data_IF_955777437739
#
_entry.id   IF_955777437739
#
_cell.length_a   1.000
_cell.length_b   1.000
_cell.length_c   1.000
_cell.angle_alpha   90.00
_cell.angle_beta   90.00
_cell.angle_gamma   90.00
#
_symmetry.space_group_name_H-M   'P 1'
#
loop_
_entity.id
_entity.type
_entity.pdbx_description
1 polymer ?
#
# COMPACT_ATOMS: atom_id res chain seq x y z
N UNK A 1 12.88 17.96 -9.83
CA UNK A 1 13.70 17.28 -9.35
C UNK A 1 13.28 15.75 -8.78
N UNK A 2 13.73 14.50 -8.73
CA UNK A 2 13.59 13.71 -9.49
C UNK A 2 13.24 12.82 -7.81
N UNK A 3 12.13 11.78 -8.23
CA UNK A 3 11.57 11.51 -6.61
C UNK A 3 12.38 10.88 -5.73
N UNK A 4 13.56 10.11 -6.22
CA UNK A 4 14.61 9.34 -5.79
C UNK A 4 15.59 10.02 -5.02
N UNK A 5 16.23 11.02 -5.83
CA UNK A 5 16.61 12.39 -5.06
C UNK A 5 15.81 12.62 -3.38
N UNK A 6 14.47 13.10 -3.45
CA UNK A 6 13.73 13.53 -2.86
C UNK A 6 14.15 12.32 -1.42
N UNK A 7 13.81 11.16 -1.86
CA UNK A 7 13.72 9.83 -0.76
C UNK A 7 15.61 9.72 -0.11
N UNK A 8 16.55 9.89 -1.04
CA UNK A 8 17.76 9.85 -0.35
C UNK A 8 18.01 10.93 0.57
N UNK A 9 17.15 12.13 0.17
CA UNK A 9 17.39 13.56 1.33
C UNK A 9 17.14 13.44 2.48
N UNK A 10 15.64 12.38 2.79
CA UNK A 10 15.23 12.12 3.96
C UNK A 10 16.03 11.56 5.08
N UNK A 11 16.02 12.28 6.33
CA UNK A 11 17.24 11.43 7.26
C UNK A 11 16.62 10.55 7.92
N UNK A 12 15.18 10.56 8.22
CA UNK A 12 14.32 9.33 8.93
C UNK A 12 13.93 8.48 8.09
N UNK A 13 13.74 7.37 7.66
CA UNK A 13 12.96 6.42 6.94
C UNK A 13 11.91 6.61 7.09
N UNK A 14 10.50 6.21 6.19
CA UNK A 14 9.34 6.25 6.15
C UNK A 14 8.38 5.23 6.99
N UNK A 15 7.89 5.29 7.96
CA UNK A 15 7.43 4.14 8.71
C UNK A 15 5.95 3.82 8.19
N UNK A 16 5.99 2.26 8.09
CA UNK A 16 4.90 1.67 6.87
C UNK A 16 4.13 1.01 7.88
N UNK A 17 3.03 0.74 7.71
CA UNK A 17 2.52 -0.78 8.19
C UNK A 17 1.57 -1.57 7.14
N UNK A 18 1.65 -2.49 6.96
CA UNK A 18 0.97 -3.48 6.92
C UNK A 18 -0.82 -4.01 7.31
N UNK A 19 -1.59 -4.01 6.34
CA UNK A 19 -2.60 -4.75 6.86
C UNK A 19 -2.70 -6.06 5.77
N UNK A 20 -2.64 -7.19 6.30
CA UNK A 20 -2.56 -8.50 5.86
C UNK A 20 -1.25 -8.75 5.20
N UNK A 21 -0.69 -9.96 5.50
CA UNK A 21 0.20 -10.51 5.32
C UNK A 21 0.68 -11.35 4.11
N UNK A 22 -0.30 -11.31 2.78
CA UNK A 22 -0.44 -12.28 1.93
C UNK A 22 1.12 -12.44 0.88
N UNK A 23 0.26 -12.68 -0.59
CA UNK A 23 1.44 -12.54 -1.20
C UNK A 23 1.85 -11.76 -1.85
N UNK A 24 1.33 -10.45 -2.39
CA UNK A 24 1.70 -8.82 -2.36
C UNK A 24 2.53 -8.95 -1.16
N UNK A 25 2.28 -8.77 -0.33
CA UNK A 25 3.09 -7.91 0.71
C UNK A 25 4.13 -9.12 0.92
N UNK A 26 4.92 -10.26 0.76
CA UNK A 26 5.57 -10.65 0.70
C UNK A 26 6.52 -10.80 -0.58
N UNK A 27 5.96 -10.60 -1.62
CA UNK A 27 6.47 -9.79 -2.96
C UNK A 27 7.44 -8.76 -2.05
N UNK A 28 6.98 -7.78 -1.32
CA UNK A 28 7.27 -6.61 -0.81
C UNK A 28 8.64 -7.29 -0.13
N UNK A 29 8.25 -7.63 0.86
CA UNK A 29 9.10 -8.50 1.73
C UNK A 29 10.32 -8.87 1.05
N UNK A 30 10.69 -9.59 0.26
CA UNK A 30 11.34 -10.10 -0.89
C UNK A 30 12.92 -8.85 -1.37
N UNK A 31 12.02 -7.72 -1.18
CA UNK A 31 12.93 -6.32 -1.56
C UNK A 31 13.18 -5.42 -0.47
N UNK A 32 12.71 -5.66 0.80
CA UNK A 32 12.88 -5.02 1.96
C UNK A 32 14.18 -4.64 1.92
N UNK A 33 15.36 -5.55 2.11
CA UNK A 33 16.42 -5.34 2.39
C UNK A 33 17.24 -4.34 1.38
N UNK A 34 16.43 -3.54 0.60
CA UNK A 34 17.42 -2.98 -0.55
C UNK A 34 16.59 -1.68 -0.36
N UNK A 35 15.61 -1.56 0.63
CA UNK A 35 14.61 -0.24 1.19
C UNK A 35 15.56 0.47 2.19
N UNK A 36 16.46 1.30 2.03
CA UNK A 36 17.30 1.86 3.22
C UNK A 36 16.72 3.00 3.61
N UNK A 37 15.17 3.54 3.19
CA UNK A 37 14.46 4.61 3.29
C UNK A 37 13.04 4.79 3.58
N UNK A 38 13.05 3.00 4.46
CA UNK A 38 11.67 3.01 4.75
C UNK A 38 11.52 1.37 6.18
N UNK A 39 11.21 1.77 6.85
CA UNK A 39 11.09 0.93 8.00
C UNK A 39 9.35 0.39 8.20
N UNK A 40 9.49 -0.50 8.12
CA UNK A 40 8.77 -1.76 8.45
C UNK A 40 7.87 -1.49 10.01
N UNK A 41 7.09 -0.65 10.55
CA UNK A 41 6.88 -1.02 12.00
C UNK A 41 5.51 -1.81 12.52
N UNK A 42 4.84 -1.90 12.14
CA UNK A 42 3.83 -2.74 11.95
C UNK A 42 2.88 -4.11 11.01
N UNK A 43 2.69 -5.00 11.47
CA UNK A 43 2.33 -6.26 9.91
C UNK A 43 1.12 -6.50 10.74
N UNK A 44 -0.22 -6.12 10.41
CA UNK A 44 -1.66 -6.41 11.10
C UNK A 44 -2.29 -8.01 10.09
N UNK A 45 -1.97 -9.13 10.78
CA UNK A 45 -2.44 -10.11 10.41
C UNK A 45 -3.46 -10.94 11.25
N UNK A 46 -4.73 -11.43 11.02
CA UNK A 46 -5.28 -12.45 11.70
C UNK A 46 -4.58 -13.73 11.87
N UNK A 47 -3.50 -14.13 11.70
CA UNK A 47 -2.47 -14.86 11.37
C UNK A 47 -1.32 -14.72 11.89
N UNK A 48 -1.16 -14.41 12.93
CA UNK A 48 0.54 -13.99 12.92
C UNK A 48 1.27 -14.80 12.80
N UNK A 49 1.04 -16.03 13.12
CA UNK A 49 2.55 -17.03 13.33
C UNK A 49 2.59 -17.12 11.71
N UNK A 50 1.53 -17.40 10.74
CA UNK A 50 1.72 -17.48 9.32
C UNK A 50 2.53 -16.08 8.72
N UNK A 51 2.07 -15.17 9.15
CA UNK A 51 2.68 -13.67 9.12
C UNK A 51 3.78 -13.28 8.85
N UNK A 52 4.38 -13.80 10.15
CA UNK A 52 5.85 -14.18 10.42
C UNK A 52 6.67 -15.05 9.55
N UNK A 53 5.86 -16.14 9.38
CA UNK A 53 6.49 -17.84 8.36
C UNK A 53 7.06 -16.59 7.20
N UNK A 54 6.06 -15.69 6.44
CA UNK A 54 5.65 -15.15 5.47
C UNK A 54 6.86 -14.16 5.77
N UNK A 55 7.42 -13.36 6.44
CA UNK A 55 8.43 -12.68 6.59
C UNK A 55 9.52 -13.60 6.62
N UNK A 56 10.01 -14.39 7.11
CA UNK A 56 10.92 -15.34 7.37
C UNK A 56 11.79 -16.03 5.53
N UNK A 57 10.36 -16.46 5.32
CA UNK A 57 10.36 -17.31 3.87
C UNK A 57 10.73 -15.84 2.80
N UNK A 58 10.24 -14.67 2.84
CA UNK A 58 10.37 -13.64 1.80
C UNK A 58 11.93 -13.01 2.41
N UNK A 59 12.79 -13.49 3.42
CA UNK A 59 14.17 -13.39 3.58
C UNK A 59 14.71 -12.08 4.13
N UNK A 60 13.97 -12.01 5.46
CA UNK A 60 13.41 -11.17 6.50
C UNK A 60 14.56 -12.10 7.41
N UNK A 61 15.62 -11.62 8.67
CA UNK A 61 16.31 -12.06 9.26
C UNK A 61 15.31 -12.36 10.83
N UNK A 62 15.98 -12.96 11.35
CA UNK A 62 15.30 -12.67 13.08
C UNK A 62 15.36 -11.50 13.70
N UNK A 63 16.17 -10.79 13.81
CA UNK A 63 16.30 -9.58 14.29
C UNK A 63 15.53 -8.12 13.14
N UNK A 64 15.61 -8.52 12.32
CA UNK A 64 14.35 -7.61 11.60
C UNK A 64 12.87 -7.82 12.03
N UNK A 65 12.49 -8.99 12.01
CA UNK A 65 11.00 -10.07 12.07
C UNK A 65 10.83 -9.56 13.85
N UNK A 66 12.15 -9.43 14.55
CA UNK A 66 11.42 -9.47 15.68
C UNK A 66 11.20 -7.61 16.57
N UNK A 67 11.61 -6.53 15.39
CA UNK A 67 11.48 -5.08 15.87
C UNK A 67 9.73 -4.96 15.29
N UNK A 68 9.42 -6.03 14.52
CA UNK A 68 8.32 -6.00 13.36
C UNK A 68 7.10 -6.00 14.85
N UNK A 69 5.95 -5.10 15.48
CA UNK A 69 5.02 -5.10 16.01
C UNK A 69 3.96 -5.79 14.84
N UNK A 70 3.52 -7.24 15.67
CA UNK A 70 2.58 -7.79 15.28
C UNK A 70 1.42 -7.95 15.75
N UNK A 71 0.41 -7.70 15.06
CA UNK A 71 -1.16 -7.60 16.01
C UNK A 71 -2.19 -8.34 14.97
N UNK A 72 -3.18 -7.87 15.56
CA UNK A 72 -3.94 -8.56 14.91
C UNK A 72 -5.81 -8.01 14.62
N UNK A 73 -5.04 -6.52 14.73
CA UNK A 73 -6.51 -5.38 15.17
C UNK A 73 -5.52 -4.39 14.62
N UNK A 74 -6.00 -3.83 13.28
CA UNK A 74 -5.81 -2.23 13.27
C UNK A 74 -5.72 -1.28 14.39
N UNK A 75 -6.91 -1.06 15.10
CA UNK A 75 -7.20 -0.48 15.81
C UNK A 75 -5.80 -0.45 17.00
N UNK A 76 -4.83 -1.25 17.28
CA UNK A 76 -3.84 -1.36 18.01
C UNK A 76 -2.51 -0.63 17.86
N UNK A 77 -2.83 -0.03 16.59
CA UNK A 77 -1.04 0.30 15.64
C UNK A 77 -1.52 1.59 15.31
N UNK A 78 -2.95 2.41 15.76
CA UNK A 78 -3.27 3.64 14.86
C UNK A 78 -2.98 4.74 15.42
N UNK A 79 -2.45 4.35 16.55
CA UNK A 79 -2.09 5.96 17.68
C UNK A 79 -0.62 5.77 17.11
N UNK A 80 0.06 4.82 16.69
CA UNK A 80 1.61 4.26 16.41
C UNK A 80 2.16 5.68 15.87
N UNK A 81 3.41 5.46 15.58
CA UNK A 81 4.41 7.27 14.93
C UNK A 81 4.30 5.90 13.03
N UNK A 82 2.95 5.86 12.67
CA UNK A 82 3.36 5.53 11.36
C UNK A 82 2.68 5.96 10.32
N UNK A 83 3.17 5.96 9.00
CA UNK A 83 3.35 7.44 8.17
C UNK A 83 2.26 7.07 7.29
N UNK A 84 2.47 5.39 6.62
CA UNK A 84 1.90 5.33 5.69
C UNK A 84 1.05 3.21 5.59
N UNK A 85 -0.16 3.60 5.99
CA UNK A 85 -0.46 2.40 5.84
C UNK A 85 -1.01 1.86 4.51
N UNK A 86 -0.91 0.41 4.13
CA UNK A 86 -0.75 -0.65 3.24
C UNK A 86 -1.61 -1.21 3.22
N UNK A 87 -2.49 -1.33 2.73
CA UNK A 87 -4.19 -2.38 3.15
C UNK A 87 -3.96 -3.09 1.65
N UNK A 88 -3.93 -4.57 2.26
CA UNK A 88 -3.68 -5.52 0.98
C UNK A 88 -4.43 -6.92 1.65
N UNK A 89 -5.39 -6.61 2.44
CA UNK A 89 -6.26 -8.34 2.72
C UNK A 89 -7.17 -8.86 1.49
N UNK A 90 -7.75 -7.68 0.51
CA UNK A 90 -7.74 -8.68 -0.78
C UNK A 90 -9.03 -8.27 -0.26
N UNK A 91 -10.14 -8.01 0.86
CA UNK A 91 -11.28 -8.28 1.06
C UNK A 91 -12.18 -6.98 0.79
N UNK A 92 -12.73 -6.24 -0.03
CA UNK A 92 -13.40 -4.94 -0.32
C UNK A 92 -13.87 -4.26 0.45
N UNK A 93 -14.82 -5.18 1.73
CA UNK A 93 -15.52 -4.51 2.69
C UNK A 93 -14.54 -4.00 3.87
N UNK A 94 -13.98 -5.23 4.21
CA UNK A 94 -12.75 -4.96 5.44
C UNK A 94 -11.63 -3.88 4.51
N UNK A 95 -11.03 -3.48 3.84
CA UNK A 95 -10.25 -2.75 2.80
C UNK A 95 -10.90 -1.44 2.90
N UNK A 96 -12.23 -1.34 3.07
CA UNK A 96 -12.62 0.22 2.76
C UNK A 96 -12.85 0.50 4.20
N UNK A 97 -13.09 -0.14 5.05
CA UNK A 97 -13.37 0.13 6.81
C UNK A 97 -11.93 0.65 7.31
N UNK A 98 -11.06 -0.19 6.75
CA UNK A 98 -9.57 -0.06 7.31
C UNK A 98 -9.34 1.46 6.92
N UNK A 99 -9.05 1.59 5.30
CA UNK A 99 -9.17 2.98 4.49
C UNK A 99 -9.76 3.99 5.46
N UNK A 100 -10.68 4.04 5.44
CA UNK A 100 -11.43 4.81 6.09
C UNK A 100 -11.67 5.58 8.30
N UNK A 101 -11.01 4.38 8.26
CA UNK A 101 -10.73 4.25 9.82
C UNK A 101 -9.05 5.23 9.61
N UNK A 102 -8.19 4.53 8.96
CA UNK A 102 -6.61 5.22 8.58
C UNK A 102 -6.58 6.90 8.55
N UNK A 103 -7.56 6.96 7.40
CA UNK A 103 -7.89 7.95 6.76
C UNK A 103 -8.36 9.54 7.62
N UNK A 104 -9.72 8.81 8.58
CA UNK A 104 -9.90 9.48 9.79
C UNK A 104 -9.00 9.96 11.18
N UNK A 105 -7.79 9.07 11.11
CA UNK A 105 -6.62 9.20 11.97
C UNK A 105 -6.01 9.95 11.33
N UNK A 106 -5.85 10.88 10.18
CA UNK A 106 -4.86 11.53 9.04
C UNK A 106 -3.52 10.77 9.19
N UNK A 107 -3.82 9.53 8.64
CA UNK A 107 -2.62 8.64 8.60
C UNK A 107 -2.76 8.75 6.78
N UNK A 108 -1.59 8.39 6.26
CA UNK A 108 -1.91 8.05 4.84
C UNK A 108 -2.14 6.48 4.49
N UNK A 109 -3.13 6.22 3.48
CA UNK A 109 -3.07 4.62 2.44
C UNK A 109 -3.10 4.17 1.52
N UNK A 110 -1.87 3.28 1.17
CA UNK A 110 -2.18 3.11 -0.22
C UNK A 110 -2.59 1.71 0.17
N UNK A 111 -3.96 1.25 -1.36
CA UNK A 111 -4.86 0.18 -1.43
C UNK A 111 -4.15 -0.42 -2.52
N UNK A 112 -3.52 -1.51 -2.34
CA UNK A 112 -3.43 -3.13 -2.86
C UNK A 112 -4.83 -3.68 -2.88
N UNK A 113 -5.80 -3.52 -2.78
CA UNK A 113 -7.16 -4.21 -2.63
C UNK A 113 -7.73 -3.16 -3.83
N UNK A 114 -7.70 -3.76 -5.22
CA UNK A 114 -8.08 -3.10 -6.24
C UNK A 114 -9.78 -2.95 -6.38
N UNK A 115 -10.55 -3.79 -5.33
CA UNK A 115 -12.12 -4.14 -5.65
C UNK A 115 -12.52 -2.99 -4.49
N UNK A 116 -11.65 -2.54 -3.32
CA UNK A 116 -11.66 -1.60 -2.59
C UNK A 116 -12.33 -0.01 -3.10
N UNK A 117 -11.18 0.60 -3.78
CA UNK A 117 -10.85 0.90 -4.41
C UNK A 117 -12.18 1.35 -5.59
N UNK A 118 -11.93 0.28 -6.63
CA UNK A 118 -13.45 0.38 -7.48
C UNK A 118 -14.84 0.04 -6.86
N UNK A 119 -15.01 0.49 -5.66
CA UNK A 119 -16.02 0.23 -4.88
C UNK A 119 -16.46 1.65 -4.37
N UNK A 120 -15.68 1.95 -3.30
CA UNK A 120 -15.54 3.18 -2.75
C UNK A 120 -14.45 4.46 -3.02
N UNK A 121 -13.49 4.10 -4.07
CA UNK A 121 -12.62 4.98 -4.19
C UNK A 121 -12.63 6.74 -4.38
N UNK A 122 -13.41 6.94 -5.05
CA UNK A 122 -14.42 8.31 -4.85
C UNK A 122 -14.26 8.61 -3.67
N UNK A 123 -14.96 8.18 -2.85
CA UNK A 123 -15.41 8.33 -1.25
C UNK A 123 -14.58 8.37 -0.34
N UNK A 124 -13.69 7.18 -1.05
CA UNK A 124 -11.93 7.31 -0.08
C UNK A 124 -11.17 8.71 -0.68
N UNK A 125 -11.32 8.88 -1.50
CA UNK A 125 -10.40 10.18 -2.06
C UNK A 125 -10.90 11.37 -1.71
N UNK A 126 -12.07 11.40 -1.22
CA UNK A 126 -13.13 12.56 -0.60
C UNK A 126 -12.60 13.06 0.55
N UNK A 127 -12.82 11.89 1.20
CA UNK A 127 -12.41 12.02 2.98
C UNK A 127 -11.16 12.44 2.95
N UNK A 128 -10.11 11.79 2.06
CA UNK A 128 -8.60 12.11 2.50
C UNK A 128 -8.01 13.50 2.26
N UNK A 129 -8.73 13.71 0.98
CA UNK A 129 -8.77 15.46 0.74
C UNK A 129 -9.29 16.56 2.02
N UNK A 130 -10.03 15.94 2.56
CA UNK A 130 -10.93 16.32 3.81
C UNK A 130 -9.92 16.79 4.81
N UNK A 131 -9.35 15.40 5.22
CA UNK A 131 -8.45 15.24 6.24
C UNK A 131 -7.25 15.69 5.97
N UNK A 132 -6.86 16.03 4.45
CA UNK A 132 -5.66 16.33 4.31
C UNK A 132 -4.17 15.56 4.23
N UNK A 133 -4.80 13.97 3.62
CA UNK A 133 -4.30 12.69 3.54
C UNK A 133 -4.42 12.33 2.35
N UNK A 134 -3.33 11.54 1.56
CA UNK A 134 -3.32 10.63 0.84
C UNK A 134 -3.56 9.97 1.04
N UNK A 135 -5.07 9.16 -0.34
CA UNK A 135 -5.29 7.68 -0.43
C UNK A 135 -5.14 7.51 -1.90
N UNK A 136 -4.04 6.44 -1.82
CA UNK A 136 -4.16 5.85 -3.37
C UNK A 136 -3.74 4.48 -3.85
N UNK A 137 -4.04 3.83 -5.18
CA UNK A 137 -4.04 2.60 -5.47
C UNK A 137 -2.29 2.61 -5.19
N UNK A 138 -2.07 1.21 -4.87
CA UNK A 138 -0.18 0.69 -5.13
C UNK A 138 0.01 0.92 -6.59
N UNK A 139 1.02 2.31 -6.49
CA UNK A 139 1.82 2.19 -7.91
C UNK A 139 2.45 0.90 -8.63
N UNK A 140 2.18 0.81 -9.98
CA UNK A 140 2.37 -0.03 -10.52
C UNK A 140 1.55 -1.19 -10.78
N UNK A 141 -0.04 -1.59 -9.95
CA UNK A 141 -1.22 -2.12 -10.91
C UNK A 141 -1.71 -1.05 -11.76
N UNK A 142 -2.64 -2.05 -12.36
CA UNK A 142 -2.88 -1.72 -13.69
C UNK A 142 -3.82 -0.41 -13.63
N UNK A 143 -4.51 -0.01 -12.71
CA UNK A 143 -5.04 1.06 -12.82
C UNK A 143 -4.66 2.78 -12.98
N UNK A 144 -3.68 2.32 -11.93
CA UNK A 144 -2.53 3.58 -12.03
C UNK A 144 -1.75 3.99 -12.99
N UNK A 145 -1.26 2.62 -13.60
CA UNK A 145 -0.17 2.89 -15.03
C UNK A 145 -1.13 2.98 -15.88
N UNK A 146 -2.20 2.90 -16.36
CA UNK A 146 -2.95 3.42 -17.40
C UNK A 146 -3.70 4.91 -17.24
N UNK A 147 -4.04 5.04 -16.20
CA UNK A 147 -4.23 6.13 -15.97
C UNK A 147 -2.82 7.57 -16.16
N UNK A 148 -1.84 6.84 -15.86
CA UNK A 148 -0.83 8.02 -16.32
C UNK A 148 -0.48 7.88 -17.89
N UNK A 149 -0.65 6.78 -18.29
CA UNK A 149 -0.51 6.63 -19.73
C UNK A 149 -1.67 8.07 -20.36
N UNK A 150 -2.69 7.39 -19.90
CA UNK A 150 -3.96 8.60 -20.48
C UNK A 150 -3.36 9.59 -20.18
N UNK A 151 -2.66 10.44 -19.50
CA UNK A 151 -2.93 12.07 -18.66
C UNK A 151 -2.02 12.53 -19.40
N UNK A 152 -0.63 11.18 -20.15
CA UNK A 152 0.49 11.78 -21.21
C UNK A 152 0.00 11.52 -22.24
N UNK A 153 -0.76 11.04 -22.89
CA UNK A 153 -1.26 11.55 -23.75
C UNK A 153 -1.97 12.60 -24.26
N UNK A 154 -3.13 12.84 -23.24
CA UNK A 154 -3.90 14.17 -23.10
C UNK A 154 -3.07 15.10 -23.32
N UNK A 155 -1.87 15.21 -22.33
CA UNK A 155 -0.84 16.23 -22.55
C UNK A 155 -0.47 16.94 -23.82
N UNK A 156 0.20 15.82 -24.55
CA UNK A 156 0.10 15.16 -26.06
C UNK A 156 -0.79 15.60 -26.99
N UNK A 157 -2.16 16.11 -26.65
CA UNK A 157 -2.47 16.23 -27.60
C UNK A 157 -3.50 15.64 -28.21
N UNK A 158 -2.97 14.39 -27.94
CA UNK A 158 -3.93 12.97 -28.29
C UNK A 158 -5.42 12.80 -28.01
N UNK A 159 -6.42 12.09 -28.79
CA UNK A 159 -7.54 11.87 -28.30
C UNK A 159 -7.23 10.74 -27.49
N UNK A 160 -7.77 10.38 -26.42
CA UNK A 160 -7.64 8.95 -26.07
C UNK A 160 -9.38 8.17 -26.10
N UNK A 161 -9.20 7.13 -26.87
CA UNK A 161 -10.99 6.67 -27.56
C UNK A 161 -10.70 5.64 -26.58
N UNK A 162 -10.02 4.54 -26.22
CA UNK A 162 -9.72 3.35 -24.99
C UNK A 162 -8.88 3.33 -24.35
N UNK A 163 -8.89 3.23 -23.14
CA UNK A 163 -7.43 2.22 -22.82
C UNK A 163 -8.13 0.87 -21.78
N UNK A 164 -7.08 0.06 -21.72
CA UNK A 164 -7.35 -1.37 -20.93
C UNK A 164 -5.84 -2.11 -20.70
N UNK A 165 -6.21 -3.35 -20.31
CA UNK A 165 -5.26 -3.98 -19.83
C UNK A 165 -5.94 -5.58 -20.50
N UNK A 166 -4.91 -6.18 -21.14
CA UNK A 166 -5.47 -7.56 -21.63
C UNK A 166 -5.28 -8.39 -20.79
N UNK A 167 -5.94 -9.76 -20.62
CA UNK A 167 -5.60 -10.58 -19.02
C UNK A 167 -4.68 -11.26 -19.18
N UNK A 168 -3.62 -11.89 -18.23
CA UNK A 168 -2.61 -12.61 -17.87
C UNK A 168 -3.21 -13.98 -18.63
N UNK A 169 -2.84 -14.44 -19.53
CA UNK A 169 -2.79 -16.24 -20.19
C UNK A 169 -2.40 -16.88 -18.68
N UNK A 170 -2.41 -16.57 -17.27
CA UNK A 170 -2.31 -17.83 -16.72
C UNK A 170 -3.75 -17.78 -15.79
N UNK A 171 -4.42 -17.00 -16.48
CA UNK A 171 -5.74 -16.82 -15.76
C UNK A 171 -7.04 -17.47 -16.71
N UNK A 172 -6.41 -17.77 -17.78
CA UNK A 172 -7.66 -18.60 -19.18
C UNK A 172 -7.37 -20.22 -18.67
#
# INVERSE_FOLDING_TARGET
MFLHTKLENRKEPIRIAFIGCGKFVSMFLAQYNHLDKIQIDSIVDLNIEQAKRNCSNSGLDETTISEINFSKSLDEILDRNIEIFIEATGNPIFGTVHAVKIIKNKKHVILVNVEADITCGKYLSDIAKENGVICSMAYGDQPSLIIEQIEWARLNGFSVVCAGKGLSLIHI
#
